data_IF_443847985522
#
_entry.id   IF_443847985522
#
_cell.length_a   1.000
_cell.length_b   1.000
_cell.length_c   1.000
_cell.angle_alpha   90.00
_cell.angle_beta   90.00
_cell.angle_gamma   90.00
#
_symmetry.space_group_name_H-M   'P 1'
#
loop_
_entity.id
_entity.type
_entity.pdbx_description
1 polymer ?
#
# COMPACT_ATOMS: atom_id res chain seq x y z
N UNK A 1 3.34 20.59 -1.35
CA UNK A 1 2.29 20.68 -1.70
C UNK A 1 1.97 19.60 -0.46
N UNK A 2 0.91 19.44 0.30
CA UNK A 2 0.54 18.96 1.27
C UNK A 2 -0.64 19.36 2.23
N UNK A 3 -0.66 18.19 2.94
CA UNK A 3 -2.10 18.20 4.33
C UNK A 3 -1.17 18.96 5.00
N UNK A 4 -1.87 20.24 5.87
CA UNK A 4 -0.90 20.71 7.26
C UNK A 4 -1.05 20.16 8.37
N UNK A 5 0.11 19.88 8.72
CA UNK A 5 0.20 18.74 9.71
C UNK A 5 -0.87 19.90 11.03
N UNK A 6 -2.72 19.59 10.82
CA UNK A 6 -3.57 19.37 11.97
C UNK A 6 -4.17 18.27 12.29
N UNK A 7 -4.92 17.95 13.25
CA UNK A 7 -5.60 17.28 13.40
C UNK A 7 -6.79 17.15 12.68
N UNK A 8 -7.29 17.75 11.95
CA UNK A 8 -8.33 17.85 11.23
C UNK A 8 -8.51 16.69 10.17
N UNK A 9 -7.23 16.10 9.75
CA UNK A 9 -7.14 15.19 8.46
C UNK A 9 -7.41 13.85 9.78
N UNK A 10 -7.45 13.63 10.86
CA UNK A 10 -7.12 12.07 11.61
C UNK A 10 -8.13 11.60 11.86
N UNK A 11 -8.42 10.58 11.62
CA UNK A 11 -9.47 9.66 11.18
C UNK A 11 -8.55 8.09 12.18
N UNK A 12 -9.60 7.40 12.75
CA UNK A 12 -9.11 6.03 13.10
C UNK A 12 -8.66 5.14 12.37
N UNK A 13 -9.19 4.94 11.25
CA UNK A 13 -8.56 4.44 10.06
C UNK A 13 -8.35 4.92 8.72
N UNK A 14 -6.81 4.83 8.93
CA UNK A 14 -6.27 5.96 7.81
C UNK A 14 -5.91 4.90 6.39
N UNK A 15 -6.43 5.21 4.66
CA UNK A 15 -6.01 4.46 3.84
C UNK A 15 -4.94 5.23 2.94
N UNK A 16 -3.55 4.64 3.40
CA UNK A 16 -2.28 4.73 2.15
C UNK A 16 -2.47 4.08 1.05
N UNK A 17 -2.44 5.27 0.17
CA UNK A 17 -2.44 4.92 -1.07
C UNK A 17 -1.22 5.50 -1.62
N UNK A 18 -0.73 4.50 -2.49
CA UNK A 18 1.09 4.67 -3.20
C UNK A 18 0.10 5.17 -4.53
N UNK A 19 0.77 6.46 -4.86
CA UNK A 19 0.20 6.80 -6.26
C UNK A 19 1.44 7.13 -7.18
N UNK A 20 1.30 7.72 -8.45
CA UNK A 20 1.93 8.35 -8.98
C UNK A 20 1.61 9.80 -9.30
N UNK A 21 2.03 10.74 -9.23
CA UNK A 21 1.86 12.50 -10.06
C UNK A 21 0.41 11.87 -11.05
N UNK A 22 0.84 11.23 -12.41
CA UNK A 22 -0.02 11.03 -13.31
C UNK A 22 -0.72 10.06 -13.73
N UNK A 23 -1.23 9.59 -11.97
CA UNK A 23 -2.14 8.78 -11.71
C UNK A 23 -3.60 9.28 -11.67
N UNK A 24 -3.84 10.12 -11.96
CA UNK A 24 -4.96 11.00 -11.34
C UNK A 24 -6.29 10.41 -11.73
N UNK A 25 -6.23 9.51 -12.77
CA UNK A 25 -7.55 8.51 -12.59
C UNK A 25 -8.09 7.49 -12.07
N UNK A 26 -6.84 6.94 -11.70
CA UNK A 26 -6.85 5.67 -10.41
C UNK A 26 -7.02 6.87 -9.02
N UNK A 27 -6.59 7.71 -8.94
CA UNK A 27 -6.94 8.48 -7.69
C UNK A 27 -8.75 9.16 -7.66
N UNK A 28 -9.15 9.45 -8.61
CA UNK A 28 -10.67 9.90 -9.13
C UNK A 28 -11.73 8.12 -8.77
N UNK A 29 -10.98 7.35 -9.32
CA UNK A 29 -11.32 6.05 -9.59
C UNK A 29 -11.60 5.87 -7.67
N UNK A 30 -10.61 5.42 -6.78
CA UNK A 30 -10.22 4.80 -5.61
C UNK A 30 -11.41 5.98 -4.99
N UNK A 31 -11.20 7.07 -5.03
CA UNK A 31 -11.76 8.20 -4.12
C UNK A 31 -13.64 8.15 -4.79
N UNK A 32 -14.11 7.82 -5.45
CA UNK A 32 -15.65 7.38 -5.85
C UNK A 32 -16.15 5.90 -5.23
N UNK A 33 -15.23 5.15 -5.04
CA UNK A 33 -15.12 3.94 -4.60
C UNK A 33 -15.71 3.76 -3.35
N UNK A 34 -14.37 4.78 -2.49
CA UNK A 34 -14.39 5.11 -1.14
C UNK A 34 -15.33 6.10 -0.54
N UNK A 35 -15.23 7.11 -1.07
CA UNK A 35 -16.10 7.95 -0.85
C UNK A 35 -17.73 7.66 0.00
N UNK A 36 -18.16 6.73 -0.52
CA UNK A 36 -19.25 5.98 -0.44
C UNK A 36 -19.09 5.05 1.21
N UNK A 37 -18.17 5.03 1.68
CA UNK A 37 -17.57 4.06 2.71
C UNK A 37 -16.92 5.06 3.90
N UNK A 38 -17.30 6.23 5.24
CA UNK A 38 -17.03 6.99 5.70
C UNK A 38 -16.00 6.43 6.74
N UNK A 39 -15.76 4.94 6.89
CA UNK A 39 -14.73 4.55 7.64
C UNK A 39 -13.28 4.45 7.62
N UNK A 40 -13.17 5.03 6.43
CA UNK A 40 -11.78 5.50 5.86
C UNK A 40 -11.60 6.32 5.60
N UNK A 41 -10.30 7.45 6.02
CA UNK A 41 -9.78 8.56 5.43
C UNK A 41 -8.53 8.70 4.35
N UNK A 42 -8.75 8.81 3.16
CA UNK A 42 -7.84 8.72 2.41
C UNK A 42 -6.67 9.30 2.56
N UNK A 43 -5.55 9.27 2.33
CA UNK A 43 -4.20 9.45 1.93
C UNK A 43 -3.15 8.91 0.62
N UNK A 44 -3.50 9.71 -0.25
CA UNK A 44 -2.54 9.23 -1.51
C UNK A 44 -1.18 10.27 -1.11
N UNK A 45 0.17 9.09 -1.08
CA UNK A 45 1.41 9.43 -1.00
C UNK A 45 1.94 9.73 -2.90
N UNK A 46 2.33 10.60 -3.38
CA UNK A 46 2.94 11.29 -4.86
C UNK A 46 4.45 11.46 -4.26
N UNK A 47 5.38 10.72 -5.70
CA UNK A 47 6.32 11.70 -5.68
C UNK A 47 6.72 13.10 -6.06
N UNK A 48 7.26 13.71 -6.35
CA UNK A 48 7.58 14.78 -7.10
C UNK A 48 8.00 14.62 -8.15
N UNK A 49 6.62 14.97 -9.46
CA UNK A 49 6.91 15.22 -10.85
C UNK A 49 8.68 15.50 -10.98
N UNK A 50 9.23 15.14 -12.40
CA UNK A 50 10.46 15.49 -13.02
C UNK A 50 10.06 17.16 -13.20
N UNK A 51 10.83 17.36 -12.55
CA UNK A 51 11.36 19.26 -13.49
C UNK A 51 10.93 20.10 -14.48
N UNK A 52 10.69 19.08 -15.15
CA UNK A 52 10.17 19.80 -17.03
C UNK A 52 8.46 19.22 -16.89
N UNK A 53 8.08 19.21 -15.60
CA UNK A 53 6.97 18.76 -15.58
C UNK A 53 5.54 20.15 -15.40
N UNK A 54 6.24 21.34 -15.29
CA UNK A 54 5.00 22.10 -14.77
C UNK A 54 3.90 22.20 -14.83
N UNK A 55 2.86 21.67 -15.70
CA UNK A 55 1.76 21.32 -15.98
C UNK A 55 1.08 20.55 -14.73
N UNK A 56 1.75 19.26 -14.84
CA UNK A 56 1.64 18.24 -13.33
C UNK A 56 1.78 19.18 -12.00
N UNK A 57 2.34 19.68 -11.92
CA UNK A 57 2.45 20.05 -10.48
C UNK A 57 1.23 21.53 -10.32
N UNK A 58 0.64 22.21 -11.09
CA UNK A 58 -0.21 22.62 -10.97
C UNK A 58 -1.92 21.84 -10.96
N UNK A 59 -1.67 20.79 -11.64
CA UNK A 59 -2.41 19.55 -11.61
C UNK A 59 -3.02 18.91 -10.14
N UNK A 60 -1.56 18.72 -9.56
CA UNK A 60 -1.20 18.54 -8.33
C UNK A 60 -2.36 19.48 -7.26
N UNK A 61 -1.98 20.83 -7.24
CA UNK A 61 -2.01 21.94 -6.57
C UNK A 61 -3.98 21.84 -6.69
N UNK A 62 -4.16 22.10 -7.35
CA UNK A 62 -5.83 22.23 -7.61
C UNK A 62 -6.06 20.79 -7.30
N UNK A 63 -5.86 19.73 -7.45
CA UNK A 63 -6.44 18.61 -6.92
C UNK A 63 -6.17 18.21 -5.40
N UNK A 64 -4.77 19.08 -4.62
CA UNK A 64 -5.18 19.34 -3.21
C UNK A 64 -5.78 19.86 -2.69
N UNK A 65 -6.25 21.38 -3.37
CA UNK A 65 -6.86 22.23 -2.75
C UNK A 65 -8.25 21.91 -2.65
N UNK A 66 -8.84 20.94 -3.74
CA UNK A 66 -10.05 20.39 -4.13
C UNK A 66 -10.52 19.36 -2.73
N UNK A 67 -9.51 18.04 -3.02
CA UNK A 67 -9.81 16.98 -2.12
C UNK A 67 -9.08 16.72 -1.26
N UNK A 68 -8.10 18.10 -0.54
CA UNK A 68 -7.18 17.61 0.87
C UNK A 68 -6.91 16.40 1.68
N UNK A 69 -6.03 15.69 0.15
CA UNK A 69 -5.97 14.25 0.57
C UNK A 69 -4.25 13.87 -0.05
N UNK A 70 -3.48 14.47 -0.18
CA UNK A 70 -2.25 14.48 -1.09
C UNK A 70 -1.32 14.81 0.17
N UNK A 71 0.11 13.67 0.11
CA UNK A 71 0.79 14.02 0.64
C UNK A 71 2.30 13.74 -0.57
N UNK A 72 2.62 15.20 -0.92
CA UNK A 72 3.85 14.93 -2.08
C UNK A 72 5.03 15.36 -1.27
N UNK A 73 5.67 14.14 -1.76
CA UNK A 73 6.97 13.53 -1.09
C UNK A 73 8.03 14.55 -1.98
N UNK A 74 9.22 15.16 -1.60
CA UNK A 74 10.26 15.32 -2.44
C UNK A 74 11.31 14.18 -3.12
N UNK A 75 10.62 13.69 -3.44
CA UNK A 75 11.78 11.98 -4.33
C UNK A 75 11.20 12.15 -5.69
N UNK A 76 11.86 11.79 -6.17
CA UNK A 76 11.56 11.23 -7.84
C UNK A 76 10.70 10.14 -8.15
N UNK A 77 9.79 10.08 -9.21
CA UNK A 77 9.42 9.20 -9.12
C UNK A 77 9.53 7.83 -9.90
N UNK A 78 10.31 7.17 -9.27
CA UNK A 78 11.06 5.36 -9.55
C UNK A 78 10.60 4.50 -8.49
N UNK A 79 10.83 3.33 -8.87
CA UNK A 79 10.49 2.00 -7.85
C UNK A 79 11.43 2.19 -6.90
N UNK A 80 13.21 2.43 -7.38
CA UNK A 80 14.20 2.26 -6.24
C UNK A 80 13.52 3.57 -4.99
N UNK A 81 12.72 4.62 -5.31
CA UNK A 81 12.66 5.71 -4.64
C UNK A 81 11.17 5.19 -3.67
N UNK A 82 10.42 4.26 -3.58
CA UNK A 82 8.91 4.10 -2.99
C UNK A 82 9.13 4.11 -1.48
N UNK A 83 9.89 3.37 -0.85
CA UNK A 83 10.75 3.46 0.45
C UNK A 83 10.53 4.80 0.99
N UNK A 84 10.62 5.93 0.13
CA UNK A 84 11.07 6.98 0.33
C UNK A 84 9.66 7.79 1.17
N UNK A 85 8.63 7.36 0.12
CA UNK A 85 7.18 7.09 0.34
C UNK A 85 6.67 6.57 1.35
N UNK A 86 6.95 5.46 1.86
CA UNK A 86 7.03 4.62 2.88
C UNK A 86 7.01 5.71 4.10
N UNK A 87 8.76 6.20 3.80
CA UNK A 87 8.96 6.75 5.51
C UNK A 87 8.30 7.79 5.73
N UNK A 88 7.67 8.57 4.78
CA UNK A 88 7.08 9.95 4.55
C UNK A 88 5.66 9.94 5.15
N UNK A 89 5.27 9.05 4.72
CA UNK A 89 3.45 8.70 5.14
C UNK A 89 3.48 8.17 6.70
N UNK A 90 4.49 7.34 7.26
CA UNK A 90 4.97 7.22 8.35
C UNK A 90 5.31 8.14 9.49
N UNK A 91 5.95 9.18 9.12
CA UNK A 91 6.49 10.30 9.82
C UNK A 91 5.11 11.55 9.92
N UNK A 92 4.53 11.45 8.45
CA UNK A 92 3.31 12.45 8.65
C UNK A 92 2.22 11.90 9.24
N UNK A 93 1.91 10.75 9.33
CA UNK A 93 0.74 10.10 10.18
C UNK A 93 1.09 9.64 12.05
N UNK A 94 2.58 9.39 12.67
CA UNK A 94 3.19 9.73 13.55
C UNK A 94 3.34 11.22 13.99
N UNK A 95 3.20 12.39 12.97
CA UNK A 95 3.35 13.69 14.12
C UNK A 95 2.19 14.59 13.85
N UNK A 96 0.84 14.05 13.12
CA UNK A 96 -0.30 14.50 12.80
C UNK A 96 -1.26 14.04 13.64
N UNK A 97 -1.24 11.98 13.98
CA UNK A 97 -2.50 12.02 14.58
C UNK A 97 -1.88 11.47 15.42
N UNK A 98 -2.60 11.55 16.68
CA UNK A 98 -2.58 11.06 18.09
C UNK A 98 -3.04 9.62 18.35
N UNK A 99 -4.49 9.26 17.20
CA UNK A 99 -4.82 7.83 17.61
C UNK A 99 -5.31 7.19 16.55
N UNK A 100 -4.49 7.11 15.80
CA UNK A 100 -4.86 6.15 14.91
C UNK A 100 -5.09 4.20 14.66
N UNK A 101 -6.40 3.89 14.84
CA UNK A 101 -6.22 2.79 14.85
C UNK A 101 -5.62 1.84 14.60
N UNK A 102 -6.00 2.10 12.77
CA UNK A 102 -5.26 1.05 11.86
C UNK A 102 -4.74 1.85 10.96
N UNK A 103 -3.55 1.16 10.07
CA UNK A 103 -3.17 1.95 8.54
C UNK A 103 -3.47 0.84 7.80
N UNK A 104 -4.37 0.94 6.56
CA UNK A 104 -4.40 0.67 5.49
C UNK A 104 -3.57 0.34 4.48
N UNK A 105 -2.51 -0.29 3.17
CA UNK A 105 -1.41 0.50 2.79
C UNK A 105 -1.81 -0.30 1.69
N UNK A 106 -2.40 0.28 0.61
CA UNK A 106 -2.31 -0.28 -0.84
C UNK A 106 -1.27 0.52 -2.26
N UNK A 107 -1.44 0.04 -3.01
CA UNK A 107 -1.12 1.09 -4.40
C UNK A 107 -2.52 1.73 -5.22
N UNK A 108 -2.14 2.44 -6.18
CA UNK A 108 -3.37 2.81 -6.64
C UNK A 108 -3.89 2.00 -7.34
N UNK A 109 -3.21 0.91 -8.29
CA UNK A 109 -3.89 0.02 -9.34
C UNK A 109 -4.27 -1.44 -8.66
N UNK A 110 -4.63 -1.39 -7.30
CA UNK A 110 -4.90 -2.61 -6.58
C UNK A 110 -6.67 -2.33 -6.60
N UNK A 111 -7.22 -3.37 -7.11
CA UNK A 111 -8.91 -3.07 -6.47
C UNK A 111 -9.27 -3.69 -5.47
N UNK A 112 -9.89 -2.94 -4.35
CA UNK A 112 -10.66 -3.44 -2.78
C UNK A 112 -12.06 -3.49 -2.51
N UNK A 113 -12.35 -4.05 -2.12
CA UNK A 113 -13.15 -4.62 -1.49
C UNK A 113 -13.71 -4.07 0.18
N UNK A 114 -14.32 -2.99 -0.11
CA UNK A 114 -13.95 -1.88 1.53
C UNK A 114 -14.64 -2.07 2.37
N UNK A 115 -16.07 -3.21 2.19
CA UNK A 115 -16.78 -4.25 3.28
C UNK A 115 -15.74 -5.20 3.61
N UNK A 116 -15.13 -6.04 3.20
CA UNK A 116 -14.40 -7.25 3.98
C UNK A 116 -12.97 -6.40 4.45
N UNK A 117 -12.93 -5.29 3.87
CA UNK A 117 -11.72 -4.46 5.08
C UNK A 117 -12.09 -4.14 6.34
N UNK A 118 -12.95 -3.75 6.54
CA UNK A 118 -14.14 -3.12 7.53
C UNK A 118 -14.58 -4.10 8.42
N UNK A 119 -14.37 -5.48 8.39
CA UNK A 119 -14.69 -6.61 8.66
C UNK A 119 -13.62 -6.92 9.38
N UNK A 120 -12.61 -7.07 8.68
CA UNK A 120 -11.09 -7.70 8.81
C UNK A 120 -10.80 -6.97 10.19
N UNK A 121 -10.71 -5.24 9.95
CA UNK A 121 -10.49 -4.23 11.32
C UNK A 121 -10.90 -4.21 12.36
N UNK A 122 -12.54 -4.64 12.11
CA UNK A 122 -13.45 -4.94 13.31
C UNK A 122 -12.98 -6.20 13.91
N UNK A 123 -12.69 -7.07 13.14
CA UNK A 123 -12.94 -8.38 13.80
C UNK A 123 -11.34 -8.52 14.41
N UNK A 124 -9.98 -7.70 14.36
CA UNK A 124 -8.98 -7.48 14.93
C UNK A 124 -9.04 -6.31 15.77
N UNK A 125 -10.40 -5.48 15.95
CA UNK A 125 -10.23 -4.40 16.70
C UNK A 125 -9.47 -4.05 17.89
N UNK A 126 -9.15 -5.39 18.49
CA UNK A 126 -8.67 -5.14 19.91
C UNK A 126 -6.86 -5.52 20.12
N UNK A 127 -6.70 -5.58 19.03
CA UNK A 127 -5.45 -6.28 18.77
C UNK A 127 -4.63 -5.04 18.27
N UNK A 128 -3.04 -4.56 19.38
CA UNK A 128 -2.08 -3.92 18.78
C UNK A 128 -1.15 -4.93 18.67
N UNK A 129 0.12 -3.90 18.04
CA UNK A 129 1.55 -4.40 17.66
C UNK A 129 1.13 -5.71 16.78
N UNK A 130 0.44 -5.14 15.85
CA UNK A 130 0.30 -6.16 14.63
C UNK A 130 0.12 -5.92 13.40
N UNK A 131 0.55 -6.75 12.66
CA UNK A 131 0.14 -6.42 10.45
C UNK A 131 -0.48 -7.71 10.35
N UNK A 132 -1.47 -7.45 9.10
CA UNK A 132 -2.03 -8.29 8.63
C UNK A 132 -2.15 -7.68 6.99
N UNK A 133 -1.74 -9.16 6.34
CA UNK A 133 -2.20 -9.46 4.49
C UNK A 133 -1.38 -10.41 4.62
N UNK A 134 -0.84 -10.70 3.40
CA UNK A 134 -0.36 -11.51 2.70
C UNK A 134 1.21 -11.95 2.84
N UNK A 135 1.34 -12.68 3.94
CA UNK A 135 2.97 -13.30 4.23
C UNK A 135 3.72 -14.12 3.34
N UNK A 136 5.10 -13.33 3.25
CA UNK A 136 5.87 -14.14 2.62
C UNK A 136 6.58 -14.95 3.85
N UNK A 137 6.84 -15.79 3.89
CA UNK A 137 7.71 -16.36 5.09
C UNK A 137 9.39 -17.07 4.44
N UNK A 138 9.83 -16.45 5.75
CA UNK A 138 11.71 -16.85 5.65
C UNK A 138 11.91 -16.78 4.09
N UNK A 139 11.54 -15.59 3.37
CA UNK A 139 11.95 -15.27 2.12
C UNK A 139 13.25 -15.38 1.81
N UNK A 140 13.84 -15.78 0.37
CA UNK A 140 15.39 -15.95 0.23
C UNK A 140 15.78 -14.45 -0.41
N UNK A 141 16.54 -13.81 -0.74
CA UNK A 141 17.29 -13.00 -1.52
C UNK A 141 17.24 -13.06 -3.03
N UNK A 142 16.98 -12.60 -4.09
CA UNK A 142 16.96 -12.80 -5.02
C UNK A 142 18.68 -11.82 -5.97
N UNK A 143 19.22 -13.02 -6.00
CA UNK A 143 21.05 -12.77 -6.48
C UNK A 143 21.29 -13.04 -8.04
N UNK A 144 19.83 -13.34 -8.66
CA UNK A 144 19.90 -13.02 -10.29
C UNK A 144 19.59 -11.80 -11.16
N UNK A 145 20.38 -11.41 -11.63
CA UNK A 145 20.94 -9.57 -12.10
C UNK A 145 19.65 -8.89 -12.66
N UNK A 146 18.82 -10.25 -13.62
CA UNK A 146 18.25 -9.95 -14.69
C UNK A 146 16.74 -9.95 -14.03
N UNK A 147 16.49 -9.99 -12.70
CA UNK A 147 15.43 -9.95 -11.37
C UNK A 147 14.63 -9.09 -11.34
N UNK A 148 13.54 -8.37 -11.24
CA UNK A 148 13.57 -7.31 -10.80
C UNK A 148 13.16 -6.80 -9.52
N UNK A 149 13.62 -7.87 -8.78
CA UNK A 149 13.99 -8.02 -7.13
C UNK A 149 15.35 -8.84 -6.57
N UNK A 150 16.13 -8.42 -8.08
CA UNK A 150 17.12 -8.29 -7.46
C UNK A 150 18.26 -7.27 -7.03
N UNK A 151 18.89 -8.18 -5.25
CA UNK A 151 19.86 -7.27 -4.58
C UNK A 151 21.00 -7.74 -4.45
N UNK A 152 22.09 -7.23 -4.84
CA UNK A 152 23.55 -7.26 -4.84
C UNK A 152 23.87 -7.55 -3.38
N UNK A 153 25.09 -8.33 -2.99
CA UNK A 153 25.53 -8.43 -2.19
C UNK A 153 25.92 -7.11 -1.26
N UNK A 154 26.75 -6.34 -1.60
CA UNK A 154 26.73 -4.91 -1.39
C UNK A 154 25.91 -4.02 -1.16
N UNK A 155 24.26 -4.30 -1.62
CA UNK A 155 22.95 -3.34 -1.60
C UNK A 155 22.88 -4.39 -0.46
N UNK A 156 22.71 -5.91 0.37
CA UNK A 156 22.25 -6.23 1.33
C UNK A 156 22.62 -7.97 1.59
N UNK A 157 23.84 -7.91 2.37
CA UNK A 157 24.82 -9.32 3.13
C UNK A 157 23.99 -10.28 3.19
N UNK A 158 22.92 -10.26 3.96
CA UNK A 158 22.34 -11.19 4.07
C UNK A 158 21.31 -11.99 3.29
N UNK A 159 21.50 -13.20 3.07
CA UNK A 159 20.11 -13.99 2.24
C UNK A 159 19.46 -14.25 2.49
N UNK A 160 18.80 -13.95 3.71
CA UNK A 160 17.34 -14.43 3.78
C UNK A 160 16.67 -12.84 4.12
N UNK A 161 15.21 -12.00 3.39
CA UNK A 161 14.55 -10.79 3.99
C UNK A 161 13.87 -11.70 5.23
N UNK A 162 13.97 -12.81 5.68
CA UNK A 162 13.18 -13.05 6.74
C UNK A 162 11.41 -12.90 6.36
N UNK A 163 11.09 -12.76 7.36
CA UNK A 163 8.95 -12.72 6.80
C UNK A 163 8.42 -11.42 6.72
N UNK A 164 7.83 -11.05 5.92
CA UNK A 164 7.22 -10.01 5.64
C UNK A 164 5.78 -9.73 5.15
N UNK A 165 5.21 -8.50 4.96
CA UNK A 165 3.81 -8.72 3.95
C UNK A 165 3.98 -8.09 3.09
N UNK A 166 3.16 -8.72 1.49
CA UNK A 166 3.51 -8.60 -0.01
C UNK A 166 3.02 -6.94 -0.14
N UNK A 167 3.74 -6.34 -0.98
CA UNK A 167 3.47 -4.48 -1.17
C UNK A 167 2.37 -4.09 -1.36
N UNK A 168 1.48 -5.03 -2.47
CA UNK A 168 0.27 -4.80 -3.25
C UNK A 168 -0.78 -4.16 -2.34
N UNK A 169 -0.83 -4.46 -1.01
CA UNK A 169 -1.51 -4.11 0.66
C UNK A 169 -1.00 -5.15 1.79
N UNK A 170 -1.55 -4.19 2.57
CA UNK A 170 -1.17 -4.68 3.56
C UNK A 170 -2.05 -3.73 5.05
N UNK A 171 -2.18 -4.17 6.02
CA UNK A 171 -2.45 -3.51 7.26
C UNK A 171 -1.07 -3.21 8.54
N UNK A 172 -1.38 -2.32 9.23
CA UNK A 172 -1.03 -2.11 10.50
C UNK A 172 -2.00 -1.45 11.14
N UNK A 173 -1.90 -1.63 13.12
CA UNK A 173 -1.94 -1.46 14.03
C UNK A 173 -1.49 -0.10 14.44
N UNK A 174 -1.82 1.05 14.57
CA UNK A 174 -1.00 2.01 14.62
C UNK A 174 -0.28 2.49 15.48
N UNK A 175 -0.64 2.01 16.63
CA UNK A 175 0.56 2.09 17.76
C UNK A 175 2.01 1.24 17.61
N UNK A 176 2.19 0.96 15.76
CA UNK A 176 3.40 0.81 15.51
C UNK A 176 3.79 1.83 14.90
N UNK A 177 3.26 2.94 14.75
CA UNK A 177 4.00 4.49 13.86
C UNK A 177 4.95 5.19 14.65
N UNK A 178 4.84 5.23 16.69
CA UNK A 178 6.18 5.78 17.06
C UNK A 178 6.93 5.19 16.46
N UNK A 179 7.44 3.39 16.64
CA UNK A 179 8.21 2.91 16.81
C UNK A 179 8.82 2.28 15.36
N UNK A 180 8.04 2.61 13.97
CA UNK A 180 8.34 2.09 13.10
C UNK A 180 9.11 3.80 12.69
N UNK A 181 8.39 4.63 13.26
CA UNK A 181 8.90 6.23 13.05
C UNK A 181 10.68 6.26 13.79
N UNK A 182 10.66 6.06 14.88
CA UNK A 182 12.15 5.90 15.25
C UNK A 182 13.06 4.99 14.72
N UNK A 183 12.72 4.27 14.06
CA UNK A 183 13.49 2.93 13.43
C UNK A 183 13.95 3.75 11.67
N UNK A 184 13.27 4.39 11.10
CA UNK A 184 13.49 5.24 10.03
C UNK A 184 14.96 5.38 10.11
N UNK A 185 15.90 6.17 10.85
CA UNK A 185 17.19 6.56 10.67
C UNK A 185 18.29 5.44 10.76
N UNK A 186 17.40 4.43 11.43
CA UNK A 186 18.47 3.27 12.57
C UNK A 186 18.47 2.00 11.65
N UNK A 187 17.23 1.55 10.81
CA UNK A 187 17.61 0.20 10.04
C UNK A 187 17.98 0.41 8.75
N UNK A 188 18.39 -0.79 8.22
CA UNK A 188 19.22 -0.15 6.56
C UNK A 188 17.95 -0.01 5.53
N UNK A 189 18.46 1.14 5.04
CA UNK A 189 17.27 1.14 3.54
C UNK A 189 17.31 -0.10 2.77
N UNK A 190 16.37 -0.29 2.13
CA UNK A 190 15.84 -0.88 1.37
C UNK A 190 14.80 -0.74 0.54
N UNK A 191 15.36 -0.77 -0.94
CA UNK A 191 13.93 0.09 -2.28
C UNK A 191 12.44 -0.40 -1.74
N UNK A 192 12.59 -2.07 -1.56
CA UNK A 192 11.13 -2.92 -1.12
C UNK A 192 10.80 -2.13 0.30
N UNK A 193 9.49 -1.49 -0.05
CA UNK A 193 9.20 -0.62 0.79
C UNK A 193 7.84 -1.60 1.44
N UNK A 194 7.63 -2.56 0.98
CA UNK A 194 7.13 -4.03 1.79
C UNK A 194 7.75 -4.78 2.87
N UNK A 195 8.84 -4.78 2.31
CA UNK A 195 9.96 -5.98 3.27
C UNK A 195 10.45 -4.59 4.36
N UNK A 196 10.87 -2.87 4.09
CA UNK A 196 10.60 -2.03 5.13
C UNK A 196 10.38 -1.92 6.16
N UNK A 197 8.69 -1.46 5.64
CA UNK A 197 7.89 -0.93 6.65
C UNK A 197 7.08 -2.67 7.06
N UNK A 198 6.61 -3.51 6.89
CA UNK A 198 7.04 -4.74 7.58
C UNK A 198 7.74 -6.04 8.46
N UNK A 199 8.92 -5.70 8.55
CA UNK A 199 10.18 -6.35 8.33
C UNK A 199 11.54 -5.63 9.32
N UNK A 200 11.68 -4.32 8.42
CA UNK A 200 13.18 -3.61 9.38
C UNK A 200 12.45 -2.62 9.81
N UNK A 201 11.81 -1.99 10.02
CA UNK A 201 10.40 -1.03 11.21
C UNK A 201 10.14 -1.50 12.45
N UNK A 202 9.97 -2.88 11.82
CA UNK A 202 9.67 -3.49 13.48
C UNK A 202 10.63 -4.03 14.10
N UNK A 203 12.15 -3.98 13.98
CA UNK A 203 13.11 -4.35 14.58
C UNK A 203 12.94 -3.68 15.94
N UNK A 204 13.26 -4.91 16.69
CA UNK A 204 12.73 -4.42 18.12
C UNK A 204 11.66 -4.66 19.04
N UNK A 205 10.55 -5.06 18.08
CA UNK A 205 8.82 -4.94 18.19
C UNK A 205 9.19 -6.43 18.61
N UNK A 206 7.77 -7.06 19.12
CA UNK A 206 7.01 -8.28 19.00
C UNK A 206 5.90 -8.64 18.35
N UNK A 207 6.24 -7.80 16.92
CA UNK A 207 4.91 -7.26 16.16
C UNK A 207 4.34 -8.79 15.98
N UNK A 208 3.44 -9.10 15.48
CA UNK A 208 2.37 -10.10 15.11
C UNK A 208 2.34 -10.55 13.79
N UNK A 209 2.67 -11.21 12.70
CA UNK A 209 1.96 -11.20 11.37
C UNK A 209 0.81 -12.10 11.46
N UNK A 210 -0.29 -11.23 11.19
CA UNK A 210 -1.34 -12.21 10.88
C UNK A 210 -1.71 -12.53 8.99
N UNK A 211 -1.91 -14.00 8.67
CA UNK A 211 -1.34 -14.02 7.44
C UNK A 211 -3.00 -14.25 6.73
N UNK A 212 -3.84 -13.58 5.78
CA UNK A 212 -4.96 -12.94 5.34
C UNK A 212 -4.90 -13.63 3.86
N UNK A 213 -3.78 -14.09 3.23
CA UNK A 213 -3.42 -14.30 2.26
C UNK A 213 -4.89 -15.35 1.56
N UNK A 214 -5.85 -16.35 1.55
CA UNK A 214 -6.85 -16.11 1.17
C UNK A 214 -7.45 -15.03 0.45
N UNK A 215 -7.64 -14.28 1.04
CA UNK A 215 -8.59 -12.91 0.44
C UNK A 215 -7.75 -11.91 0.03
N UNK A 216 -6.62 -12.45 -0.34
CA UNK A 216 -5.30 -11.80 -1.20
C UNK A 216 -5.38 -12.53 -2.61
N UNK A 217 -5.34 -12.22 -3.72
CA UNK A 217 -5.21 -12.22 -5.13
C UNK A 217 -4.22 -11.82 -5.85
N UNK A 218 -3.14 -12.05 -6.42
CA UNK A 218 -2.11 -11.52 -7.50
C UNK A 218 -2.13 -12.44 -8.58
N UNK A 219 -2.50 -12.25 -9.87
CA UNK A 219 -1.96 -12.88 -10.77
C UNK A 219 -1.33 -12.14 -11.84
N UNK A 220 -0.94 -12.97 -12.52
CA UNK A 220 0.32 -12.45 -13.59
C UNK A 220 0.34 -12.98 -14.88
N UNK A 221 -0.64 -13.16 -15.48
CA UNK A 221 -1.29 -13.70 -16.38
C UNK A 221 -2.33 -14.16 -16.75
N UNK A 222 -3.37 -13.95 -18.13
CA UNK A 222 -4.44 -14.45 -18.29
C UNK A 222 -4.76 -15.64 -18.01
N UNK A 223 -4.16 -16.66 -18.07
CA UNK A 223 -3.71 -18.38 -17.64
C UNK A 223 -4.39 -18.05 -16.08
N UNK A 224 -3.62 -17.32 -15.10
CA UNK A 224 -4.00 -17.17 -13.73
C UNK A 224 -5.03 -16.69 -13.32
N UNK A 225 -5.69 -15.96 -14.59
CA UNK A 225 -7.04 -15.49 -13.84
C UNK A 225 -7.98 -16.22 -13.92
N UNK A 226 -8.12 -17.21 -15.01
CA UNK A 226 -8.58 -18.20 -15.68
C UNK A 226 -9.11 -18.93 -14.57
N UNK A 227 -8.09 -19.57 -14.00
CA UNK A 227 -8.06 -20.06 -12.98
C UNK A 227 -8.46 -19.87 -11.92
N UNK A 228 -9.00 -18.43 -11.48
CA UNK A 228 -9.21 -17.57 -10.52
C UNK A 228 -10.78 -17.84 -10.59
N UNK A 229 -11.15 -17.33 -11.68
CA UNK A 229 -13.06 -17.38 -12.51
C UNK A 229 -13.30 -19.12 -12.06
N UNK A 230 -12.61 -19.77 -12.05
CA UNK A 230 -13.27 -21.09 -11.87
C UNK A 230 -13.45 -21.50 -10.01
N UNK A 231 -12.90 -20.60 -9.22
CA UNK A 231 -13.05 -20.53 -8.04
C UNK A 231 -13.81 -19.72 -7.20
N UNK A 232 -14.73 -19.82 -6.03
CA UNK A 232 -15.37 -18.60 -5.20
C UNK A 232 -14.63 -18.35 -4.10
N UNK A 233 -14.11 -17.17 -4.69
CA UNK A 233 -13.37 -16.16 -3.91
C UNK A 233 -14.20 -15.03 -2.72
N UNK A 234 -14.06 -14.95 -1.32
CA UNK A 234 -14.15 -13.89 -1.07
C UNK A 234 -12.69 -12.78 -1.36
N UNK A 235 -12.59 -12.04 -2.48
CA UNK A 235 -11.52 -11.40 -2.91
C UNK A 235 -11.30 -10.09 -2.06
N UNK A 236 -10.84 -9.81 -1.24
CA UNK A 236 -10.80 -8.75 -0.45
C UNK A 236 -9.89 -7.04 -1.28
N UNK A 237 -8.43 -8.31 -1.93
CA UNK A 237 -7.52 -7.29 -2.22
C UNK A 237 -7.50 -7.61 -4.17
N UNK A 238 -7.49 -6.83 -4.83
CA UNK A 238 -6.94 -7.96 -6.16
C UNK A 238 -5.71 -7.32 -7.10
N UNK A 239 -4.77 -7.58 -7.32
CA UNK A 239 -3.93 -7.13 -8.46
C UNK A 239 -3.60 -8.23 -9.32
N UNK A 240 -3.64 -7.32 -10.91
CA UNK A 240 -3.60 -7.76 -12.00
C UNK A 240 -2.13 -7.24 -12.32
N UNK A 241 -1.36 -8.32 -13.11
CA UNK A 241 0.25 -7.82 -13.74
C UNK A 241 0.11 -8.75 -15.32
N UNK A 242 0.93 -7.90 -15.72
CA UNK A 242 1.44 -6.77 -15.80
C UNK A 242 0.66 -5.82 -16.43
N UNK A 243 0.72 -4.39 -16.73
CA UNK A 243 -0.08 -3.74 -16.77
C UNK A 243 -0.54 -3.27 -17.81
N UNK A 244 0.39 -3.97 -18.94
CA UNK A 244 -0.35 -3.91 -20.38
C UNK A 244 -0.87 -4.87 -20.72
N UNK A 245 -0.82 -6.00 -20.15
CA UNK A 245 -2.35 -7.58 -20.41
C UNK A 245 -3.28 -7.01 -19.41
N UNK A 246 -3.06 -6.32 -18.60
CA UNK A 246 -4.19 -5.91 -17.59
C UNK A 246 -4.43 -4.63 -17.46
N UNK A 247 -4.69 -3.65 -18.20
CA UNK A 247 -4.72 -2.46 -18.30
C UNK A 247 -6.37 -1.91 -17.40
N UNK A 248 -6.29 -0.80 -17.33
CA UNK A 248 -7.36 -0.34 -16.28
C UNK A 248 -8.67 -1.06 -15.97
N UNK A 249 -9.10 -1.05 -17.63
CA UNK A 249 -10.70 -1.24 -18.16
C UNK A 249 -10.48 -2.65 -17.96
N UNK A 250 -10.24 -3.87 -18.07
CA UNK A 250 -10.06 -5.25 -18.25
C UNK A 250 -9.65 -5.51 -16.95
N UNK A 251 -9.16 -4.66 -16.07
CA UNK A 251 -8.56 -5.25 -14.59
C UNK A 251 -10.25 -4.82 -13.59
N UNK A 252 -10.95 -4.15 -13.96
CA UNK A 252 -12.47 -3.38 -13.45
C UNK A 252 -13.07 -4.43 -13.58
N UNK A 253 -12.92 -5.10 -15.44
CA UNK A 253 -14.05 -6.00 -15.98
C UNK A 253 -14.21 -7.35 -14.77
N UNK A 254 -12.63 -7.57 -15.01
CA UNK A 254 -12.23 -8.90 -14.22
C UNK A 254 -12.60 -8.67 -12.96
N UNK A 255 -12.48 -7.79 -12.05
CA UNK A 255 -12.79 -7.34 -10.85
C UNK A 255 -14.11 -7.65 -10.45
N UNK A 256 -15.48 -7.01 -11.29
CA UNK A 256 -16.68 -7.09 -11.43
C UNK A 256 -16.69 -8.17 -11.91
N UNK A 257 -16.58 -9.38 -12.79
CA UNK A 257 -16.91 -10.38 -12.60
C UNK A 257 -16.53 -11.31 -11.51
N UNK A 258 -15.59 -11.72 -10.41
CA UNK A 258 -15.16 -12.16 -9.58
C UNK A 258 -16.09 -12.09 -8.58
N UNK A 259 -16.51 -10.68 -8.54
CA UNK A 259 -17.15 -10.49 -7.12
C UNK A 259 -18.86 -10.75 -7.81
N UNK A 260 -19.22 -10.65 -8.26
CA UNK A 260 -20.92 -11.40 -9.43
C UNK A 260 -20.81 -13.01 -8.69
N UNK A 261 -19.86 -13.68 -8.69
CA UNK A 261 -19.77 -15.10 -8.71
C UNK A 261 -20.06 -15.43 -7.05
N UNK A 262 -20.18 -14.41 -6.52
CA UNK A 262 -20.60 -14.44 -4.56
C UNK A 262 -21.52 -13.93 -4.58
N UNK A 263 -22.19 -13.62 -5.12
CA UNK A 263 -23.60 -13.87 -4.66
C UNK A 263 -25.01 -14.83 -4.94
N UNK A 264 -24.11 -15.66 -5.69
CA UNK A 264 -25.42 -16.86 -6.33
C UNK A 264 -25.33 -18.02 -4.96
#
# INVERSE_FOLDING_TARGET
IGITRNSSFCHDVILVVHSHARNVRERVRLRTILKKNPYFKMLFVLGTPAESSIEHFEEIKEEQRINYDLLVVNVVEHYHNITYKAQSWIRFLHETCTDVRWVVKMDDDVEVSPHLVEQILNRYRHYSNTLIGRVYINNRVVRHPESKWYLSPAEYSPDALGSYLQGMSYMLSGDLLPIMNANIDRVQYLWMDDWYVTHALLNGTTASLIDISPLIVSANSRKEVNELKKRTYNIMFLHLRPKEEFPPLIRRQIWTELQQDQIC
#
